data_IF_876038560117
#
_entry.id   IF_876038560117
#
_cell.length_a   1.000
_cell.length_b   1.000
_cell.length_c   1.000
_cell.angle_alpha   90.00
_cell.angle_beta   90.00
_cell.angle_gamma   90.00
#
_symmetry.space_group_name_H-M   'P 1'
#
loop_
_entity.id
_entity.type
_entity.pdbx_description
1 polymer ?
#
# COMPACT_ATOMS: atom_id res chain seq x y z
N UNK A 1 -0.98 -12.11 -11.42
CA UNK A 1 -0.63 -10.95 -10.49
C UNK A 1 -0.56 -9.85 -11.25
N UNK A 2 0.77 -9.37 -12.21
CA UNK A 2 0.31 -8.02 -12.08
C UNK A 2 -0.95 -7.72 -12.94
N UNK A 3 -1.54 -8.75 -13.82
CA UNK A 3 -2.63 -8.22 -14.19
C UNK A 3 -3.78 -7.90 -13.60
N UNK A 4 -3.94 -8.48 -11.82
CA UNK A 4 -4.52 -8.33 -11.31
C UNK A 4 -3.90 -6.86 -10.24
N UNK A 5 -3.11 -6.88 -10.26
CA UNK A 5 -2.52 -5.27 -10.06
C UNK A 5 -2.15 -4.05 -10.43
N UNK A 6 -2.81 -4.12 -11.63
CA UNK A 6 -2.23 -2.57 -12.92
C UNK A 6 -3.08 -2.73 -14.15
N UNK A 7 -3.66 -3.71 -14.41
CA UNK A 7 -4.90 -3.78 -15.27
C UNK A 7 -6.49 -4.23 -14.94
N UNK A 8 -7.37 -4.14 -15.55
CA UNK A 8 -9.16 -4.08 -15.21
C UNK A 8 -9.30 -3.12 -13.99
N UNK A 9 -8.93 -1.27 -14.14
CA UNK A 9 -9.02 -0.86 -13.64
C UNK A 9 -10.69 -0.52 -13.45
N UNK A 10 -11.24 -0.21 -14.53
CA UNK A 10 -13.17 -0.11 -14.54
C UNK A 10 -13.65 -1.28 -14.25
N UNK A 11 -13.41 -2.43 -14.56
CA UNK A 11 -14.08 -3.53 -14.20
C UNK A 11 -14.19 -4.85 -13.62
N UNK A 12 -12.83 -4.26 -13.01
CA UNK A 12 -11.94 -5.42 -12.14
C UNK A 12 -12.75 -5.79 -10.91
N UNK A 13 -13.16 -7.34 -10.32
CA UNK A 13 -13.91 -7.09 -9.12
C UNK A 13 -12.76 -8.53 -8.65
N UNK A 14 -12.96 -7.56 -7.05
CA UNK A 14 -11.70 -9.30 -6.55
C UNK A 14 -12.87 -9.60 -5.41
N UNK A 15 -12.77 -11.06 -5.29
CA UNK A 15 -13.38 -11.81 -3.93
C UNK A 15 -12.28 -11.88 -3.04
N UNK A 16 -13.50 -11.93 -1.63
CA UNK A 16 -12.80 -11.48 -0.58
C UNK A 16 -11.41 -12.36 -0.48
N UNK A 17 -11.24 -13.50 -0.37
CA UNK A 17 -10.17 -14.67 -0.25
C UNK A 17 -9.36 -14.01 -1.39
N UNK A 18 -9.45 -13.70 -2.64
CA UNK A 18 -8.53 -12.89 -3.36
C UNK A 18 -7.69 -11.63 -2.86
N UNK A 19 -8.66 -10.49 -2.21
CA UNK A 19 -8.40 -9.63 -1.65
C UNK A 19 -7.29 -9.18 -0.54
N UNK A 20 -7.85 -10.71 0.25
CA UNK A 20 -6.89 -11.47 1.21
C UNK A 20 -5.12 -11.46 0.81
N UNK A 21 -5.40 -12.43 -0.09
CA UNK A 21 -4.18 -13.06 -0.23
C UNK A 21 -3.06 -12.00 -1.45
N UNK A 22 -4.30 -11.33 -2.22
CA UNK A 22 -3.19 -10.14 -2.48
C UNK A 22 -2.54 -9.27 -1.75
N UNK A 23 -3.58 -8.79 -1.00
CA UNK A 23 -3.19 -7.91 -0.01
C UNK A 23 -1.66 -8.20 0.96
N UNK A 24 -2.37 -9.49 1.11
CA UNK A 24 -0.79 -9.94 2.70
C UNK A 24 0.27 -10.05 1.67
N UNK A 25 0.01 -10.88 0.15
CA UNK A 25 1.35 -10.75 -0.66
C UNK A 25 2.10 -9.38 -1.07
N UNK A 26 1.45 -8.31 -1.44
CA UNK A 26 1.72 -6.73 -1.38
C UNK A 26 2.83 -6.50 0.02
N UNK A 27 2.02 -7.07 1.10
CA UNK A 27 2.74 -6.40 2.32
C UNK A 27 3.97 -7.63 2.59
N UNK A 28 4.14 -8.28 2.02
CA UNK A 28 5.59 -9.97 2.15
C UNK A 28 6.38 -8.86 1.07
N UNK A 29 5.68 -8.13 -0.07
CA UNK A 29 7.03 -7.68 -0.36
C UNK A 29 7.33 -5.87 -0.09
N UNK A 30 6.99 -5.43 0.52
CA UNK A 30 6.96 -4.52 0.92
C UNK A 30 8.01 -4.58 2.29
N UNK A 31 7.60 -5.94 3.04
CA UNK A 31 8.28 -6.15 4.58
C UNK A 31 9.47 -6.47 3.50
N UNK A 32 9.77 -7.65 2.26
CA UNK A 32 11.13 -7.65 1.64
C UNK A 32 11.56 -6.77 1.51
N UNK A 33 11.46 -5.54 1.07
CA UNK A 33 11.96 -4.31 0.37
C UNK A 33 12.65 -3.51 1.89
N UNK A 34 11.93 -3.76 2.74
CA UNK A 34 12.17 -2.93 4.20
C UNK A 34 13.72 -4.03 4.69
N UNK A 35 13.19 -5.16 5.21
CA UNK A 35 14.34 -5.91 4.81
C UNK A 35 15.64 -5.83 4.71
N UNK A 36 15.12 -5.82 3.00
CA UNK A 36 16.82 -5.20 2.23
C UNK A 36 16.84 -3.77 2.55
N UNK A 37 16.35 -3.02 2.98
CA UNK A 37 17.37 -1.98 3.05
C UNK A 37 17.66 -1.77 4.29
N UNK A 38 17.70 -2.50 5.58
CA UNK A 38 17.59 -2.68 6.81
C UNK A 38 19.09 -3.69 6.92
N UNK A 39 19.31 -4.31 6.11
CA UNK A 39 20.40 -5.37 5.87
C UNK A 39 21.65 -4.62 5.18
N UNK A 40 21.05 -3.96 4.06
CA UNK A 40 22.30 -2.62 3.66
C UNK A 40 22.67 -1.99 4.43
N UNK A 41 21.98 -1.17 5.37
CA UNK A 41 22.11 -0.75 6.06
C UNK A 41 23.16 -0.93 7.08
N UNK A 42 22.67 -1.95 7.50
CA UNK A 42 23.64 -2.97 8.50
C UNK A 42 24.78 -3.29 8.10
N UNK A 43 25.13 -3.74 6.90
CA UNK A 43 26.20 -4.03 6.52
C UNK A 43 26.96 -2.71 6.03
N UNK A 44 26.56 -1.91 5.69
CA UNK A 44 26.93 -0.12 5.55
C UNK A 44 27.47 -0.14 6.79
N UNK A 45 26.90 -0.16 8.16
CA UNK A 45 27.55 0.12 9.34
C UNK A 45 28.51 -0.56 10.16
N UNK A 46 28.14 -1.97 9.32
CA UNK A 46 29.72 -2.77 9.84
C UNK A 46 30.92 -2.72 9.28
N UNK A 47 30.73 -2.35 8.13
CA UNK A 47 31.75 -2.32 7.12
C UNK A 47 32.58 -0.37 7.15
N UNK A 48 31.77 0.19 8.31
CA UNK A 48 32.02 1.34 8.80
C UNK A 48 32.71 1.14 10.30
N UNK A 49 32.78 0.53 10.83
CA UNK A 49 33.32 0.34 12.01
C UNK A 49 32.00 0.56 13.19
N UNK A 50 30.80 0.24 12.95
CA UNK A 50 30.00 0.68 14.03
C UNK A 50 29.43 1.66 14.04
N UNK A 51 29.75 3.01 12.98
CA UNK A 51 29.51 4.29 13.02
C UNK A 51 28.33 4.62 12.15
N UNK A 52 27.04 3.75 12.39
CA UNK A 52 25.36 4.11 11.99
C UNK A 52 25.46 5.57 11.34
N UNK A 53 25.73 7.03 11.48
CA UNK A 53 25.72 8.26 11.13
C UNK A 53 26.65 8.11 9.69
N UNK A 54 27.68 7.96 9.83
CA UNK A 54 28.55 7.91 8.79
C UNK A 54 28.20 6.76 7.39
N UNK A 55 27.64 5.34 7.87
CA UNK A 55 27.06 4.64 7.28
C UNK A 55 26.10 5.22 6.37
N UNK A 56 25.07 5.76 6.53
CA UNK A 56 23.65 6.48 6.18
C UNK A 56 24.68 7.49 5.43
N UNK A 57 25.31 8.42 5.88
CA UNK A 57 25.71 9.42 4.68
C UNK A 57 26.45 9.22 3.14
N UNK A 58 27.02 8.20 3.54
CA UNK A 58 27.93 7.71 2.69
C UNK A 58 26.62 6.18 1.65
N UNK A 59 25.76 6.30 2.25
CA UNK A 59 24.97 5.38 2.09
C UNK A 59 23.87 6.15 0.95
N UNK A 60 23.53 7.38 1.32
CA UNK A 60 22.87 8.23 0.35
C UNK A 60 23.64 9.10 -0.44
N UNK A 61 25.16 9.47 -0.21
CA UNK A 61 26.08 9.97 -1.13
C UNK A 61 26.28 8.68 -2.28
N UNK A 62 26.31 7.70 -2.32
CA UNK A 62 26.50 6.29 -2.94
C UNK A 62 24.84 6.58 -3.97
N UNK A 63 23.95 6.94 -3.06
CA UNK A 63 22.52 6.64 -4.40
C UNK A 63 22.89 7.99 -5.31
N UNK A 64 22.72 7.48 -6.61
CA UNK A 64 22.49 8.54 -8.12
C UNK A 64 21.47 8.71 -7.97
N UNK A 65 21.24 9.82 -8.57
CA UNK A 65 19.65 10.31 -9.15
C UNK A 65 18.69 9.32 -9.28
N UNK A 66 19.28 8.51 -10.53
CA UNK A 66 18.43 6.88 -11.19
C UNK A 66 18.02 5.92 -10.04
N UNK A 67 18.87 6.29 -9.10
CA UNK A 67 18.41 5.50 -7.68
C UNK A 67 17.03 5.86 -7.06
N UNK A 68 17.04 7.06 -6.91
CA UNK A 68 16.05 8.18 -6.43
C UNK A 68 14.87 7.99 -7.56
N UNK A 69 14.91 8.29 -8.54
CA UNK A 69 14.23 7.59 -9.56
C UNK A 69 13.20 6.24 -9.68
N UNK A 70 14.14 5.52 -9.41
CA UNK A 70 13.86 3.77 -9.25
C UNK A 70 12.86 3.52 -7.74
N UNK A 71 13.52 4.29 -7.16
CA UNK A 71 12.90 3.40 -5.43
C UNK A 71 11.02 4.58 -5.73
N UNK A 72 11.13 6.13 -6.07
CA UNK A 72 10.20 6.86 -6.19
C UNK A 72 9.54 5.85 -7.31
N UNK A 73 9.66 5.17 -8.61
CA UNK A 73 8.59 4.95 -9.01
C UNK A 73 8.24 3.36 -8.68
N UNK A 74 9.00 2.47 -7.94
CA UNK A 74 8.78 1.47 -6.75
C UNK A 74 7.63 1.94 -5.91
N UNK A 75 7.78 2.84 -5.20
CA UNK A 75 6.55 3.24 -4.25
C UNK A 75 5.04 3.69 -4.96
N UNK A 76 5.40 4.53 -6.37
CA UNK A 76 4.50 5.04 -6.62
C UNK A 76 3.75 3.25 -7.36
N UNK A 77 3.81 2.50 -7.67
CA UNK A 77 3.49 1.43 -8.66
C UNK A 77 2.97 0.60 -7.63
N UNK A 78 3.82 0.46 -6.29
CA UNK A 78 2.91 0.06 -4.88
C UNK A 78 1.89 0.65 -4.18
N UNK A 79 2.03 1.82 -4.38
CA UNK A 79 0.82 2.44 -3.90
C UNK A 79 -0.44 2.87 -4.67
N UNK A 80 -0.31 2.54 -6.28
CA UNK A 80 -1.10 2.22 -7.17
C UNK A 80 -2.04 0.89 -6.94
N UNK A 81 -1.09 -0.04 -6.60
CA UNK A 81 -1.53 -1.43 -6.69
C UNK A 81 -2.27 -1.65 -5.51
N UNK A 82 -1.85 -1.03 -4.13
CA UNK A 82 -2.63 -1.45 -3.66
C UNK A 82 -4.21 -0.62 -3.20
N UNK A 83 -4.00 0.52 -3.91
CA UNK A 83 -5.05 1.36 -4.36
C UNK A 83 -6.21 0.81 -5.36
N UNK A 84 -5.57 0.04 -6.06
CA UNK A 84 -6.61 -0.60 -7.05
C UNK A 84 -6.82 -2.18 -6.86
N UNK A 85 -6.20 -2.32 -5.58
CA UNK A 85 -6.89 -3.67 -5.38
C UNK A 85 -8.66 -3.51 -4.40
N UNK A 86 -8.27 -2.41 -3.45
CA UNK A 86 -8.94 -1.26 -3.10
C UNK A 86 -10.16 -0.96 -3.65
N UNK A 87 -10.20 -0.77 -4.78
CA UNK A 87 -10.73 0.09 -5.55
C UNK A 87 -12.07 -1.18 -6.54
N UNK A 88 -10.79 -2.41 -6.91
CA UNK A 88 -11.85 -3.75 -7.00
C UNK A 88 -12.73 -4.32 -5.93
N UNK A 89 -12.07 -3.88 -4.96
CA UNK A 89 -13.20 -4.91 -3.56
C UNK A 89 -14.33 -4.23 -3.37
N UNK A 90 -13.86 -2.75 -3.32
CA UNK A 90 -15.36 -2.01 -3.51
C UNK A 90 -16.27 -1.82 -3.95
N UNK A 91 -15.70 -2.30 -5.61
CA UNK A 91 -16.59 -2.60 -6.54
C UNK A 91 -17.33 -3.68 -6.62
N UNK A 92 -16.91 -4.63 -6.16
CA UNK A 92 -17.11 -6.36 -5.97
C UNK A 92 -18.29 -6.51 -4.85
N UNK A 93 -18.27 -5.14 -3.88
CA UNK A 93 -19.02 -5.06 -2.75
C UNK A 93 -20.70 -4.68 -2.83
N UNK A 94 -20.63 -3.75 -4.28
CA UNK A 94 -21.54 -3.10 -5.19
C UNK A 94 -21.55 -1.20 -5.00
N UNK A 95 -20.54 -0.98 -4.71
CA UNK A 95 -19.59 0.46 -4.83
C UNK A 95 -18.83 0.56 -5.88
N UNK A 96 -19.09 2.51 -5.70
CA UNK A 96 -18.91 2.78 -6.99
C UNK A 96 -16.57 2.58 -6.38
N UNK A 97 -16.34 1.93 -7.18
CA UNK A 97 -14.79 1.22 -6.77
C UNK A 97 -13.88 2.68 -6.89
N UNK A 98 -13.39 3.53 -7.76
CA UNK A 98 -12.47 4.37 -7.51
C UNK A 98 -12.61 6.03 -6.56
N UNK A 99 -14.49 6.30 -6.38
CA UNK A 99 -14.69 6.92 -5.92
C UNK A 99 -14.55 6.31 -3.98
N UNK A 100 -14.94 5.54 -3.65
CA UNK A 100 -14.89 4.79 -2.55
C UNK A 100 -13.35 5.03 -2.54
N UNK A 101 -12.24 4.77 -2.83
CA UNK A 101 -10.79 4.94 -2.74
C UNK A 101 -10.52 6.53 -2.36
N UNK A 102 -11.20 6.94 -3.35
CA UNK A 102 -11.12 8.81 -3.13
C UNK A 102 -11.26 9.41 -1.70
N UNK A 103 -12.54 8.61 -0.84
CA UNK A 103 -13.85 8.99 -0.03
C UNK A 103 -11.98 8.32 0.86
N UNK A 104 -12.07 7.45 1.03
CA UNK A 104 -10.78 6.31 1.85
C UNK A 104 -9.72 7.50 2.45
N UNK A 105 -9.23 7.95 0.81
CA UNK A 105 -7.99 8.96 0.65
C UNK A 105 -8.17 10.37 1.68
N UNK A 106 -9.01 10.78 1.00
CA UNK A 106 -9.19 12.21 2.08
C UNK A 106 -9.84 12.53 3.09
N UNK A 107 -10.48 11.19 3.76
CA UNK A 107 -10.73 10.79 4.99
C UNK A 107 -9.77 10.75 5.77
N UNK A 108 -8.70 9.55 5.57
CA UNK A 108 -7.21 9.14 5.79
C UNK A 108 -6.42 10.57 6.27
N UNK A 109 -6.41 11.77 5.15
CA UNK A 109 -5.71 12.54 5.26
C UNK A 109 -6.84 13.38 6.39
N UNK A 110 -7.61 13.45 6.20
CA UNK A 110 -8.78 14.98 7.18
C UNK A 110 -8.02 14.20 8.35
N UNK A 111 -8.51 13.03 8.28
CA UNK A 111 -8.13 12.36 10.32
C UNK A 111 -6.59 12.64 10.69
N UNK A 112 -5.89 11.96 9.92
CA UNK A 112 -4.14 12.37 9.70
C UNK A 112 -3.79 13.93 10.50
N UNK A 113 -4.38 15.03 10.25
CA UNK A 113 -3.99 15.99 10.03
C UNK A 113 -5.03 16.70 11.21
N UNK A 114 -6.36 16.27 11.85
CA UNK A 114 -6.95 16.86 12.31
C UNK A 114 -6.99 16.14 14.01
N UNK A 115 -6.43 15.06 13.63
CA UNK A 115 -6.33 14.13 14.91
C UNK A 115 -5.20 13.20 15.25
N UNK A 116 -4.61 12.57 14.65
CA UNK A 116 -2.99 12.01 14.71
C UNK A 116 -3.29 11.17 13.27
N UNK A 117 -1.87 10.66 12.86
CA UNK A 117 -1.37 9.95 12.33
C UNK A 117 -1.77 8.20 12.61
N UNK A 118 -1.60 8.26 13.66
CA UNK A 118 -1.82 6.95 14.53
C UNK A 118 -3.21 6.36 14.90
N UNK A 119 -4.15 7.16 15.07
CA UNK A 119 -5.26 7.58 14.46
C UNK A 119 -5.97 6.85 13.16
N UNK A 120 -5.58 7.47 12.49
CA UNK A 120 -5.72 7.52 10.63
C UNK A 120 -5.20 6.09 10.15
N UNK A 121 -4.17 5.71 11.13
CA UNK A 121 -3.82 4.23 10.87
C UNK A 121 -4.92 2.86 11.35
N UNK A 122 -5.26 3.05 12.70
CA UNK A 122 -6.30 2.70 12.96
C UNK A 122 -7.40 2.31 12.50
N UNK A 123 -8.06 3.50 11.96
CA UNK A 123 -9.39 3.47 11.32
C UNK A 123 -8.90 2.72 9.59
N UNK A 124 -7.60 3.05 9.16
CA UNK A 124 -7.54 2.06 8.31
C UNK A 124 -7.67 0.75 8.53
N UNK A 125 -7.27 0.48 8.91
CA UNK A 125 -6.92 -0.91 9.20
C UNK A 125 -8.56 -1.58 9.68
N UNK A 126 -9.42 -0.88 10.60
CA UNK A 126 -11.05 -1.06 10.46
C UNK A 126 -11.46 -1.15 8.92
N UNK A 127 -11.35 -0.05 7.99
CA UNK A 127 -11.78 -0.08 6.56
C UNK A 127 -11.23 -1.13 6.02
N UNK A 128 -9.94 -1.72 6.43
CA UNK A 128 -9.32 -2.91 5.50
C UNK A 128 -10.48 -3.73 5.75
N UNK A 129 -10.83 -4.15 7.34
CA UNK A 129 -11.39 -5.29 7.83
C UNK A 129 -13.16 -5.24 7.47
N UNK A 130 -13.07 -4.61 6.79
CA UNK A 130 -14.83 -4.14 6.75
C UNK A 130 -14.43 -4.18 5.64
N UNK A 131 -13.50 -3.85 4.19
CA UNK A 131 -14.05 -4.22 3.26
C UNK A 131 -13.18 -6.17 3.01
N UNK A 132 -12.66 -6.74 3.69
CA UNK A 132 -12.64 -8.20 3.90
C UNK A 132 -13.85 -8.89 4.27
N UNK A 133 -14.76 -8.63 4.99
CA UNK A 133 -15.58 -9.24 5.96
C UNK A 133 -16.91 -8.98 5.19
N UNK A 134 -17.51 -7.40 4.47
CA UNK A 134 -18.34 -7.45 3.69
C UNK A 134 -18.66 -8.56 2.42
N UNK A 135 -19.86 -8.76 2.68
CA UNK A 135 -19.89 -10.03 1.15
C UNK A 135 -20.15 -9.09 -0.26
N UNK A 136 -19.90 -10.12 -1.00
CA UNK A 136 -19.84 -9.24 -2.99
C UNK A 136 -21.49 -9.21 -2.85
N UNK A 137 -21.58 -8.31 -3.38
CA UNK A 137 -22.69 -7.53 -4.08
C UNK A 137 -23.70 -7.48 -2.88
N UNK A 138 -23.70 -6.89 -1.83
CA UNK A 138 -23.84 -6.52 -0.57
C UNK A 138 -25.01 -5.09 -0.63
N UNK A 139 -24.22 -4.53 -1.56
CA UNK A 139 -24.91 -2.93 -1.60
C UNK A 139 -25.85 -2.79 -2.84
N UNK A 140 -25.64 -3.96 -4.28
CA UNK A 140 -26.28 -3.76 -4.98
C UNK A 140 -27.85 -3.92 -5.32
N UNK A 141 -28.33 -4.87 -4.16
CA UNK A 141 -29.64 -5.09 -3.91
C UNK A 141 -30.67 -4.53 -3.46
N UNK A 142 -29.59 -3.04 -2.66
CA UNK A 142 -30.38 -1.77 -2.22
C UNK A 142 -30.86 -0.47 -2.84
N UNK A 143 -29.66 -0.82 -4.08
CA UNK A 143 -29.75 0.52 -5.01
C UNK A 143 -30.81 -0.25 -6.27
N UNK A 144 -31.71 -1.12 -6.08
CA UNK A 144 -32.43 -1.70 -7.20
C UNK A 144 -34.23 -1.38 -6.65
#
# INVERSE_FOLDING_TARGET
>A
MLKVLFKDLHDGRLQRLQFLGYTILLWLFAFAIFVLMVAAIGAGEHLMGGNLQQAQEKLFASFSIPVFIGLGIVMLLFSFAHMNLYAKRIRDIGLPGWWGVLVIILLSIALSLLVSAQFSNGVGTLIWLALLLIPTDTFEQVVS
#
